data_IF_165958179962
#
_entry.id   IF_165958179962
#
_cell.length_a   1.000
_cell.length_b   1.000
_cell.length_c   1.000
_cell.angle_alpha   90.00
_cell.angle_beta   90.00
_cell.angle_gamma   90.00
#
_symmetry.space_group_name_H-M   'P 1'
#
loop_
_entity.id
_entity.type
_entity.pdbx_description
1 polymer ?
#
# COMPACT_ATOMS: atom_id res chain seq x y z
N UNK A 1 -13.06 -13.26 -1.25
CA UNK A 1 -12.94 -11.46 -1.42
C UNK A 1 -13.28 -11.63 -3.03
N UNK A 2 -13.72 -10.21 -3.08
CA UNK A 2 -14.06 -9.38 -4.34
C UNK A 2 -12.82 -8.40 -4.75
N UNK A 3 -12.67 -8.23 -5.82
CA UNK A 3 -11.30 -6.77 -6.69
C UNK A 3 -12.00 -6.74 -7.90
N UNK A 4 -11.88 -5.24 -7.40
CA UNK A 4 -12.02 -4.25 -8.77
C UNK A 4 -10.82 -3.57 -8.81
N UNK A 5 -10.09 -3.76 -10.68
CA UNK A 5 -9.24 -3.26 -11.10
C UNK A 5 -9.72 -1.38 -11.49
N UNK A 6 -9.07 -0.66 -11.79
CA UNK A 6 -9.05 0.51 -12.45
C UNK A 6 -7.59 0.95 -12.13
N UNK A 7 -7.40 2.34 -13.11
CA UNK A 7 -6.46 2.92 -13.43
C UNK A 7 -5.77 3.35 -12.30
N UNK A 8 -6.42 4.31 -11.50
CA UNK A 8 -6.51 4.84 -9.79
C UNK A 8 -7.04 4.59 -9.18
N UNK A 9 -6.78 4.52 -7.80
CA UNK A 9 -8.19 5.05 -6.79
C UNK A 9 -8.23 6.43 -6.74
N UNK A 10 -9.32 7.19 -6.60
CA UNK A 10 -9.86 8.53 -6.38
C UNK A 10 -10.02 8.30 -4.52
N UNK A 11 -8.94 9.07 -3.89
CA UNK A 11 -8.61 9.41 -2.75
C UNK A 11 -10.09 10.14 -1.84
N UNK A 12 -10.40 11.66 -2.75
CA UNK A 12 -11.05 12.42 -2.19
C UNK A 12 -12.33 12.29 -2.50
N UNK A 13 -12.85 11.50 -3.67
CA UNK A 13 -14.14 10.83 -3.78
C UNK A 13 -14.44 9.68 -3.28
N UNK A 14 -13.33 8.98 -2.73
CA UNK A 14 -13.48 7.12 -2.80
C UNK A 14 -14.46 6.45 -3.43
N UNK A 15 -13.61 6.60 -4.94
CA UNK A 15 -14.28 5.41 -6.56
C UNK A 15 -13.19 5.55 -6.73
N UNK A 16 -13.01 4.23 -8.08
CA UNK A 16 -12.05 4.29 -8.78
C UNK A 16 -12.40 5.26 -10.03
N UNK A 17 -10.87 5.97 -10.20
CA UNK A 17 -11.04 6.90 -11.13
C UNK A 17 -11.37 6.39 -13.00
N UNK A 18 -11.28 5.06 -13.35
CA UNK A 18 -11.54 4.38 -14.44
C UNK A 18 -11.46 2.82 -13.96
N UNK A 19 -12.71 2.09 -14.14
CA UNK A 19 -12.94 1.03 -13.88
C UNK A 19 -12.51 0.20 -15.12
N UNK A 20 -11.36 -0.60 -14.88
CA UNK A 20 -10.85 -1.51 -16.05
C UNK A 20 -11.54 -2.94 -15.94
N UNK A 21 -11.73 -3.48 -17.25
CA UNK A 21 -11.99 -4.83 -17.31
C UNK A 21 -10.37 -5.87 -16.68
N UNK A 22 -11.22 -7.33 -16.52
CA UNK A 22 -10.34 -8.38 -15.73
C UNK A 22 -8.75 -7.90 -16.84
N UNK A 23 -9.25 -8.18 -18.24
CA UNK A 23 -8.68 -8.57 -19.39
C UNK A 23 -7.43 -7.33 -19.18
N UNK A 24 -8.03 -5.82 -18.99
CA UNK A 24 -7.20 -4.84 -19.25
C UNK A 24 -6.15 -4.85 -18.08
N UNK A 25 -6.54 -5.15 -16.87
CA UNK A 25 -5.67 -5.63 -15.83
C UNK A 25 -4.75 -6.46 -16.08
N UNK A 26 -5.13 -7.69 -16.54
CA UNK A 26 -4.33 -8.45 -16.72
C UNK A 26 -3.53 -8.02 -18.06
N UNK A 27 -3.43 -7.88 -18.87
CA UNK A 27 -2.21 -7.20 -20.06
C UNK A 27 -1.78 -6.27 -19.17
N UNK A 28 -1.99 -5.34 -18.12
CA UNK A 28 -1.06 -4.14 -17.78
C UNK A 28 -0.17 -5.34 -16.74
N UNK A 29 -0.87 -6.03 -15.86
CA UNK A 29 0.13 -6.79 -14.92
C UNK A 29 1.29 -7.86 -15.75
N UNK A 30 0.64 -8.32 -17.34
CA UNK A 30 1.63 -8.89 -17.86
C UNK A 30 2.34 -8.04 -18.97
N UNK A 31 2.76 -6.45 -18.50
CA UNK A 31 3.81 -5.83 -19.15
C UNK A 31 2.76 -5.41 -21.01
N UNK A 32 2.15 -5.58 -21.07
CA UNK A 32 1.46 -5.47 -22.51
C UNK A 32 1.30 -4.07 -22.50
N UNK A 33 0.94 -3.15 -21.55
CA UNK A 33 0.87 -1.82 -22.08
C UNK A 33 1.98 -1.20 -21.48
N UNK A 34 2.39 -0.16 -22.37
CA UNK A 34 3.22 0.95 -22.06
C UNK A 34 2.86 2.07 -21.22
N UNK A 35 4.32 2.48 -20.60
CA UNK A 35 4.23 3.39 -19.77
C UNK A 35 3.80 4.77 -20.70
N UNK A 36 3.18 5.58 -19.85
CA UNK A 36 2.70 5.62 -18.36
C UNK A 36 1.74 5.19 -17.90
N UNK A 37 1.11 4.13 -19.09
CA UNK A 37 -0.40 3.43 -18.56
C UNK A 37 -0.43 2.10 -17.83
N UNK A 38 0.98 1.69 -17.33
CA UNK A 38 0.94 0.47 -17.64
C UNK A 38 0.90 -0.40 -16.09
N UNK A 39 0.63 1.17 -15.37
CA UNK A 39 -0.11 0.36 -13.74
C UNK A 39 -1.10 0.63 -13.45
N UNK A 40 -1.75 -0.12 -12.77
CA UNK A 40 -3.27 -0.02 -11.81
C UNK A 40 -3.17 0.29 -10.65
N UNK A 41 -4.69 -0.10 -10.37
CA UNK A 41 -4.93 -0.43 -9.01
C UNK A 41 -5.86 -1.39 -8.80
N UNK A 42 -5.90 -2.08 -7.50
CA UNK A 42 -6.74 -3.31 -6.87
C UNK A 42 -7.28 -2.86 -5.54
N UNK A 43 -8.46 -3.19 -5.86
CA UNK A 43 -9.49 -1.93 -4.60
C UNK A 43 -10.08 -4.08 -4.44
N UNK A 44 -9.49 -4.33 -2.85
CA UNK A 44 -9.88 -5.64 -2.38
C UNK A 44 -11.12 -5.39 -1.33
N UNK A 45 -12.33 -5.99 -1.80
CA UNK A 45 -13.30 -6.06 -0.86
C UNK A 45 -13.90 -7.53 -0.34
N UNK A 46 -14.68 -7.26 0.99
CA UNK A 46 -15.08 -8.51 1.48
C UNK A 46 -16.33 -9.24 0.29
N UNK A 47 -16.57 -10.54 0.33
CA UNK A 47 -17.54 -11.05 -0.29
C UNK A 47 -19.08 -10.97 -0.15
N UNK A 48 -19.56 -9.94 1.41
CA UNK A 48 -20.50 -9.68 1.73
C UNK A 48 -20.97 -7.57 1.66
N UNK A 49 -19.68 -7.46 1.01
CA UNK A 49 -19.79 -6.07 0.84
C UNK A 49 -19.69 -5.30 -0.24
N UNK A 50 -20.83 -4.18 -0.39
CA UNK A 50 -20.86 -3.55 -1.90
C UNK A 50 -19.54 -2.99 -2.38
N UNK A 51 -19.34 -2.71 -3.79
CA UNK A 51 -18.33 -1.89 -3.97
C UNK A 51 -18.57 -0.28 -3.68
N UNK A 52 -19.33 -0.29 -3.42
CA UNK A 52 -19.17 1.49 -2.94
C UNK A 52 -18.49 1.45 -1.34
N UNK A 53 -18.40 0.37 -0.83
CA UNK A 53 -18.11 0.42 0.58
C UNK A 53 -16.40 1.25 0.68
N UNK A 54 -15.85 0.57 2.21
CA UNK A 54 -14.79 0.64 1.76
C UNK A 54 -13.75 -0.58 1.32
N UNK A 55 -12.64 -0.43 0.42
CA UNK A 55 -12.02 -1.73 0.79
C UNK A 55 -11.23 -1.89 1.89
N UNK A 56 -10.91 -3.10 1.90
CA UNK A 56 -10.27 -3.92 3.26
C UNK A 56 -8.64 -2.91 3.00
N UNK A 57 -7.78 -3.65 1.77
CA UNK A 57 -6.71 -2.55 1.33
C UNK A 57 -7.01 -2.45 -0.39
N UNK A 58 -6.31 -1.89 -0.39
CA UNK A 58 -5.59 -0.92 -2.37
C UNK A 58 -4.57 -1.51 -2.46
N UNK A 59 -4.10 -2.55 -3.68
CA UNK A 59 -2.51 -2.51 -4.06
C UNK A 59 -2.19 -1.60 -5.40
N UNK A 60 -1.64 -0.64 -5.39
CA UNK A 60 -0.86 -0.28 -6.70
C UNK A 60 0.13 -0.98 -7.24
N UNK A 61 -0.08 -1.52 -8.50
CA UNK A 61 0.79 -2.68 -8.91
C UNK A 61 1.03 -2.07 -10.25
N UNK A 62 2.63 -2.08 -10.70
CA UNK A 62 3.58 -1.62 -11.77
C UNK A 62 3.43 -3.46 -12.54
N UNK A 63 3.81 -3.61 -13.65
CA UNK A 63 3.90 -5.24 -14.49
C UNK A 63 4.99 -6.26 -14.11
N UNK A 64 4.46 -6.95 -13.89
CA UNK A 64 5.10 -8.10 -12.65
C UNK A 64 5.09 -7.98 -11.48
N UNK A 65 4.68 -6.99 -10.66
CA UNK A 65 5.00 -6.58 -9.79
C UNK A 65 6.45 -5.56 -9.27
N UNK A 66 6.64 -5.04 -10.63
CA UNK A 66 8.05 -4.66 -10.39
C UNK A 66 8.26 -3.76 -8.68
N UNK A 67 7.11 -3.11 -9.13
CA UNK A 67 6.65 -2.46 -7.67
C UNK A 67 5.14 -3.01 -6.74
N UNK A 68 5.03 -2.68 -6.14
CA UNK A 68 3.65 -2.81 -5.42
C UNK A 68 3.75 -2.29 -4.16
N UNK A 69 2.63 -0.94 -3.61
CA UNK A 69 1.94 -0.38 -2.92
C UNK A 69 0.80 -0.85 -2.14
N UNK A 70 0.79 -1.19 -1.29
CA UNK A 70 -0.56 -1.67 -0.17
C UNK A 70 -0.87 -1.05 0.49
N UNK A 71 -2.35 -0.19 0.19
CA UNK A 71 -2.61 0.69 0.97
C UNK A 71 -3.71 0.35 2.05
N UNK A 72 -3.83 0.43 3.67
CA UNK A 72 -4.40 -0.01 4.47
C UNK A 72 -5.47 1.54 4.64
N UNK A 73 -6.62 1.25 5.10
CA UNK A 73 -7.82 1.86 5.24
C UNK A 73 -8.80 1.89 6.11
N UNK A 74 -8.68 2.78 7.39
CA UNK A 74 -9.86 2.01 8.60
C UNK A 74 -11.31 2.27 8.09
N UNK A 75 -12.03 2.13 9.18
CA UNK A 75 -13.72 2.26 9.07
C UNK A 75 -14.27 3.65 8.65
N UNK A 76 -13.52 4.50 8.86
CA UNK A 76 -13.72 5.86 8.73
C UNK A 76 -13.04 6.62 7.37
N UNK A 77 -12.50 6.04 6.60
CA UNK A 77 -11.57 6.15 4.89
C UNK A 77 -10.02 6.80 5.24
N UNK A 78 -9.45 6.56 6.34
CA UNK A 78 -8.51 7.19 6.55
C UNK A 78 -7.43 6.35 6.18
N UNK A 79 -6.41 7.19 5.17
CA UNK A 79 -5.11 5.86 5.02
C UNK A 79 -3.70 5.72 5.99
N UNK A 80 -4.25 4.38 6.74
CA UNK A 80 -3.58 4.37 7.83
C UNK A 80 -2.38 3.71 7.91
N UNK A 81 -1.80 3.22 6.80
CA UNK A 81 -0.91 2.64 6.63
C UNK A 81 -0.33 2.26 4.58
N UNK A 82 0.31 2.61 4.55
CA UNK A 82 1.53 2.42 3.19
C UNK A 82 2.69 1.48 2.87
N UNK A 83 2.14 0.34 2.22
CA UNK A 83 3.65 -0.57 2.37
C UNK A 83 4.17 -0.97 1.20
N UNK A 84 5.16 -0.40 0.67
CA UNK A 84 5.81 -0.21 -0.80
C UNK A 84 6.96 -1.79 -0.35
N UNK A 85 6.73 -2.60 -1.27
CA UNK A 85 7.21 -3.53 -1.85
C UNK A 85 8.04 -3.28 -3.09
N UNK A 86 9.34 -3.56 -3.85
CA UNK A 86 9.74 -3.99 -4.95
C UNK A 86 10.42 -5.47 -5.15
N UNK A 87 10.60 -5.76 -6.42
CA UNK A 87 11.11 -6.94 -7.00
C UNK A 87 12.12 -6.90 -7.14
N UNK A 88 12.87 -7.98 -6.07
CA UNK A 88 14.51 -8.30 -5.82
C UNK A 88 14.01 -10.20 -6.06
N UNK A 89 14.91 -10.40 -7.16
CA UNK A 89 15.52 -12.28 -6.99
C UNK A 89 14.23 -12.99 -7.14
N UNK A 90 12.87 -12.52 -7.86
CA UNK A 90 11.90 -12.55 -8.13
C UNK A 90 10.49 -12.96 -6.38
N UNK A 91 10.68 -12.09 -5.99
CA UNK A 91 10.05 -12.34 -4.67
C UNK A 91 10.20 -10.76 -4.46
N UNK A 92 8.25 -10.20 -3.50
CA UNK A 92 8.91 -8.69 -2.86
C UNK A 92 9.39 -8.21 -2.02
N UNK A 93 10.01 -7.46 -1.77
CA UNK A 93 10.64 -7.08 -0.56
C UNK A 93 10.16 -6.20 -0.13
N UNK A 94 9.70 -5.50 1.37
CA UNK A 94 9.39 -4.68 1.68
C UNK A 94 10.29 -3.56 2.27
N UNK A 95 10.17 -2.48 1.18
CA UNK A 95 11.48 -1.21 1.45
C UNK A 95 10.76 -0.31 2.01
N UNK A 96 9.65 -0.12 2.20
CA UNK A 96 8.95 1.11 3.03
C UNK A 96 7.91 0.84 3.66
N UNK A 97 7.63 1.15 5.20
CA UNK A 97 6.42 0.89 5.74
C UNK A 97 6.22 2.49 6.26
N UNK A 98 4.82 3.22 5.90
CA UNK A 98 4.65 4.00 6.67
C UNK A 98 3.45 3.95 7.33
N UNK A 99 3.11 4.57 8.50
CA UNK A 99 2.44 4.51 9.41
C UNK A 99 1.25 6.04 9.22
N UNK A 100 0.33 6.42 9.92
CA UNK A 100 -0.50 7.35 9.43
C UNK A 100 -1.10 7.25 11.11
N UNK A 101 -0.95 8.82 12.01
CA UNK A 101 -2.18 9.04 12.86
C UNK A 101 -2.60 9.75 12.34
N UNK A 102 -4.42 10.04 12.69
CA UNK A 102 -5.38 10.89 12.70
C UNK A 102 -5.62 11.58 13.63
N UNK A 103 -6.43 12.83 13.89
CA UNK A 103 -6.96 13.00 15.37
C UNK A 103 -8.79 12.57 15.03
N UNK A 104 -9.02 12.39 16.50
CA UNK A 104 -10.76 11.47 16.69
C UNK A 104 -11.10 12.56 15.80
N UNK A 105 -12.20 12.09 14.74
CA UNK A 105 -13.36 12.65 13.47
C UNK A 105 -13.50 12.36 12.68
N UNK A 106 -13.59 11.18 12.27
CA UNK A 106 -14.87 10.06 11.10
C UNK A 106 -13.74 10.59 9.95
N UNK A 107 -13.77 11.04 8.89
CA UNK A 107 -12.99 10.80 7.88
C UNK A 107 -12.03 12.28 7.26
N UNK A 108 -10.45 11.83 7.46
CA UNK A 108 -9.63 13.16 6.99
C UNK A 108 -8.57 12.35 6.25
N UNK A 109 -8.66 13.65 5.36
CA UNK A 109 -7.48 12.95 3.60
C UNK A 109 -6.30 13.09 4.29
N UNK A 110 -5.12 12.59 4.03
CA UNK A 110 -3.62 12.74 4.54
C UNK A 110 -2.99 13.57 4.72
N UNK A 111 -3.26 14.63 4.45
CA UNK A 111 -2.65 16.03 4.70
C UNK A 111 -2.88 16.34 6.16
N UNK A 112 -4.05 15.44 6.65
CA UNK A 112 -4.69 16.04 7.96
C UNK A 112 -4.15 15.07 8.80
N UNK A 113 -3.09 13.86 8.84
CA UNK A 113 -2.48 13.11 9.75
C UNK A 113 -1.60 13.96 10.76
N UNK A 114 -1.66 13.69 11.64
CA UNK A 114 -1.34 14.67 13.02
C UNK A 114 0.44 14.23 13.04
N UNK A 115 0.54 12.86 12.85
CA UNK A 115 1.55 12.56 12.85
C UNK A 115 1.61 11.01 12.39
N UNK A 116 2.86 10.89 11.83
CA UNK A 116 3.66 9.57 10.94
C UNK A 116 5.12 9.16 10.83
N UNK A 117 5.34 7.92 10.72
CA UNK A 117 6.23 7.43 10.73
C UNK A 117 6.16 6.53 9.44
N UNK A 118 7.62 6.89 9.28
CA UNK A 118 8.37 6.16 7.55
C UNK A 118 9.25 5.35 8.07
N UNK A 119 9.68 4.17 7.95
CA UNK A 119 10.73 2.99 8.15
C UNK A 119 11.00 2.88 6.49
N UNK A 120 12.17 2.84 6.25
CA UNK A 120 12.84 1.59 5.16
C UNK A 120 13.43 1.26 5.20
N UNK A 121 13.59 -0.34 4.70
CA UNK A 121 14.40 -1.30 4.82
C UNK A 121 15.36 -1.46 3.84
N UNK A 122 16.02 -2.19 4.40
CA UNK A 122 16.96 -2.49 3.09
C UNK A 122 17.56 -4.50 3.33
N UNK A 123 17.86 -5.04 2.18
CA UNK A 123 17.92 -6.31 2.02
C UNK A 123 19.33 -6.96 2.64
N UNK A 124 20.35 -5.76 3.05
CA UNK A 124 20.96 -6.23 4.51
C UNK A 124 20.72 -5.97 5.74
N UNK A 125 19.43 -5.95 5.79
CA UNK A 125 18.69 -5.44 7.37
C UNK A 125 19.14 -4.09 7.92
N UNK A 126 19.69 -3.36 7.28
CA UNK A 126 19.75 -2.02 7.78
C UNK A 126 18.50 -1.56 7.34
N UNK A 127 18.08 -0.22 8.52
CA UNK A 127 16.71 0.48 7.89
C UNK A 127 16.78 1.79 8.64
N UNK A 128 16.11 2.74 8.65
CA UNK A 128 15.84 3.67 8.93
C UNK A 128 14.39 4.57 9.07
N UNK A 129 14.33 5.23 10.04
CA UNK A 129 12.86 5.56 10.22
C UNK A 129 12.91 6.87 10.42
N UNK A 130 12.13 7.74 9.92
CA UNK A 130 11.75 9.09 9.78
C UNK A 130 10.19 9.34 10.69
N UNK A 131 9.99 10.10 11.30
CA UNK A 131 9.08 10.34 12.31
C UNK A 131 9.01 11.51 12.64
N UNK A 132 7.80 12.18 12.49
CA UNK A 132 6.96 12.92 12.68
C UNK A 132 5.77 13.34 13.26
N UNK A 133 5.67 14.71 13.99
CA UNK A 133 4.33 14.96 15.05
C UNK A 133 3.70 16.41 15.31
N UNK A 134 3.01 16.62 14.46
CA UNK A 134 2.08 18.30 14.28
C UNK A 134 1.75 18.59 15.49
N UNK A 135 1.98 17.65 16.41
CA UNK A 135 1.25 18.11 18.01
C UNK A 135 2.49 18.80 18.65
N UNK A 136 3.42 18.69 18.60
CA UNK A 136 4.91 18.92 19.45
C UNK A 136 5.06 20.14 18.55
N UNK A 137 5.90 20.94 19.14
CA UNK A 137 6.82 22.16 19.25
C UNK A 137 7.85 22.40 19.97
N UNK A 138 9.09 22.34 19.04
CA UNK A 138 9.09 22.64 17.36
C UNK A 138 8.93 20.89 16.69
N UNK A 139 8.48 21.18 15.51
CA UNK A 139 7.38 19.97 14.79
C UNK A 139 9.10 18.86 15.04
N UNK A 140 9.00 17.83 15.69
CA UNK A 140 10.09 17.11 16.14
C UNK A 140 10.30 15.92 14.87
N UNK A 141 11.53 15.93 13.92
CA UNK A 141 11.46 14.76 13.10
C UNK A 141 12.78 14.15 14.21
N UNK A 142 12.25 12.93 14.40
CA UNK A 142 12.96 11.69 15.33
C UNK A 142 13.62 11.17 14.25
N UNK A 143 14.81 10.46 13.87
CA UNK A 143 15.30 9.91 13.32
C UNK A 143 16.13 8.49 13.91
N UNK A 144 16.01 7.12 13.62
CA UNK A 144 16.78 6.70 13.99
C UNK A 144 17.10 5.34 12.95
N UNK A 145 18.77 4.82 12.76
CA UNK A 145 19.33 4.09 12.07
C UNK A 145 19.51 2.74 12.99
N UNK A 146 19.18 1.61 12.04
CA UNK A 146 19.58 0.38 12.57
C UNK A 146 19.81 -0.63 11.78
N UNK A 147 20.49 -1.85 12.71
CA UNK A 147 21.22 -2.88 11.56
C UNK A 147 21.07 -4.14 11.99
N UNK A 148 21.02 -5.48 11.83
CA UNK A 148 20.41 -6.49 11.78
C UNK A 148 19.56 -7.32 12.03
N UNK A 149 18.61 -6.45 11.79
CA UNK A 149 16.94 -6.77 11.32
C UNK A 149 16.78 -7.95 10.91
N UNK A 150 16.05 -8.72 11.44
CA UNK A 150 15.29 -10.07 10.96
C UNK A 150 14.47 -9.57 9.60
N UNK A 151 14.95 -9.70 8.67
CA UNK A 151 14.42 -10.11 7.05
C UNK A 151 13.78 -11.29 6.54
N UNK A 152 13.23 -11.77 7.48
CA UNK A 152 12.22 -13.47 7.48
C UNK A 152 10.94 -12.77 6.80
N UNK A 153 10.30 -12.27 7.20
CA UNK A 153 9.13 -11.56 7.17
C UNK A 153 8.78 -10.61 6.29
N UNK A 154 10.07 -9.70 5.65
CA UNK A 154 10.04 -8.53 5.02
C UNK A 154 9.86 -9.27 3.31
N UNK A 155 9.61 -10.78 2.91
CA UNK A 155 9.67 -11.25 1.94
C UNK A 155 8.21 -11.77 1.73
N UNK A 156 7.58 -11.07 0.62
CA UNK A 156 6.82 -11.99 0.16
C UNK A 156 6.44 -12.36 -1.36
N UNK A 157 5.89 -13.61 -1.71
CA UNK A 157 5.95 -14.33 -2.81
C UNK A 157 4.83 -13.22 -3.99
N UNK A 158 5.99 -12.91 -5.28
CA UNK A 158 5.05 -12.17 -6.07
C UNK A 158 3.58 -12.77 -6.56
N UNK A 159 2.76 -12.28 -6.26
CA UNK A 159 1.08 -13.08 -6.13
C UNK A 159 1.01 -12.99 -7.90
N UNK A 160 0.00 -14.87 -8.10
CA UNK A 160 -0.45 -14.44 -9.20
C UNK A 160 -1.36 -13.11 -9.50
N UNK A 161 -1.88 -13.34 -10.98
CA UNK A 161 -2.91 -12.19 -11.12
C UNK A 161 -4.33 -12.73 -10.98
N UNK A 162 -4.99 -11.81 -9.60
CA UNK A 162 -5.80 -12.30 -9.23
C UNK A 162 -5.71 -12.60 -7.80
N UNK A 163 -4.34 -13.02 -7.52
CA UNK A 163 -4.35 -13.27 -6.07
C UNK A 163 -3.39 -12.35 -5.12
N UNK A 164 -4.88 -11.56 -5.08
CA UNK A 164 -4.08 -10.48 -4.10
C UNK A 164 -3.99 -10.41 -2.53
N UNK A 165 -4.78 -11.22 -2.40
CA UNK A 165 -4.76 -11.48 -0.46
C UNK A 165 -3.96 -11.56 -0.21
N UNK A 166 -2.22 -12.64 -0.05
CA UNK A 166 -1.20 -12.18 0.80
C UNK A 166 -0.83 -11.15 1.18
N UNK A 167 -0.91 -9.76 -0.12
CA UNK A 167 -0.86 -8.76 0.41
C UNK A 167 -1.17 -7.62 1.13
N UNK A 168 -2.88 -7.98 1.22
CA UNK A 168 -3.28 -7.34 2.40
C UNK A 168 -3.35 -7.92 3.62
N UNK A 169 -2.87 -9.44 3.74
CA UNK A 169 -2.88 -9.89 5.20
C UNK A 169 -1.46 -9.81 5.88
N UNK A 170 -0.47 -9.15 5.18
CA UNK A 170 1.09 -8.35 5.49
C UNK A 170 0.74 -8.11 7.18
N UNK A 171 0.04 -7.13 6.91
CA UNK A 171 -0.07 -6.53 8.34
C UNK A 171 -0.82 -7.05 9.53
N UNK A 172 -1.49 -8.51 9.11
CA UNK A 172 -1.62 -9.46 10.13
C UNK A 172 -0.92 -10.07 10.73
N UNK A 173 0.44 -10.30 10.55
CA UNK A 173 1.78 -10.93 10.67
C UNK A 173 2.62 -10.13 11.84
N UNK A 174 2.16 -8.68 11.61
CA UNK A 174 3.04 -7.81 12.66
C UNK A 174 2.48 -7.09 13.48
#
# INVERSE_FOLDING_TARGET
MKYVYCTSWDRDAWQPRRVLTEDEARARYAGQVPAPDHWFTVAAFRDDVAITDNPEFMVEVLPGAEMANVHFIDMAHNLCFIYGFKSIDGRLFLTESTEYTYAPGGHHPLQEAVAGETATFEVDGSFHVDTWDKRREPLPTDDADGEGLNLAKHWVDIPEFGAWAPLGEYLRLH
#
